data_IF_347013505384
#
_entry.id   IF_347013505384
#
_cell.length_a   1.000
_cell.length_b   1.000
_cell.length_c   1.000
_cell.angle_alpha   90.00
_cell.angle_beta   90.00
_cell.angle_gamma   90.00
#
_symmetry.space_group_name_H-M   'P 1'
#
loop_
_entity.id
_entity.type
_entity.pdbx_description
1 polymer ?
#
# COMPACT_ATOMS: atom_id res chain seq x y z
N UNK A 1 -5.33 -17.21 3.75
CA UNK A 1 -5.15 -15.78 4.09
C UNK A 1 -5.85 -14.81 3.33
N UNK A 2 -6.67 -14.20 3.53
CA UNK A 2 -7.41 -13.30 2.19
C UNK A 2 -6.57 -11.80 2.33
N UNK A 3 -6.36 -11.41 1.31
CA UNK A 3 -6.10 -9.44 1.05
C UNK A 3 -6.99 -9.02 0.19
N UNK A 4 -7.23 -7.99 1.09
CA UNK A 4 -8.33 -7.17 0.50
C UNK A 4 -8.06 -5.21 1.09
N UNK A 5 -8.10 -5.26 -0.46
CA UNK A 5 -8.26 -3.72 -0.57
C UNK A 5 -8.97 -2.76 -0.01
N UNK A 6 -8.68 -1.86 0.99
CA UNK A 6 -9.57 -0.60 1.43
C UNK A 6 -9.98 0.04 0.40
N UNK A 7 -11.07 0.64 0.19
CA UNK A 7 -11.81 2.23 -0.68
C UNK A 7 -10.27 2.76 -0.90
N UNK A 8 -9.92 3.03 0.52
CA UNK A 8 -8.76 4.49 0.32
C UNK A 8 -7.53 3.53 -0.73
N UNK A 9 -7.59 3.11 -0.36
CA UNK A 9 -6.51 1.85 -1.25
C UNK A 9 -6.49 1.72 -2.75
N UNK A 10 -7.60 1.42 -3.37
CA UNK A 10 -8.53 1.58 -4.43
C UNK A 10 -8.08 3.25 -5.30
N UNK A 11 -8.78 3.82 -4.25
CA UNK A 11 -8.89 5.76 -4.96
C UNK A 11 -6.94 5.56 -5.04
N UNK A 12 -6.39 5.76 -4.29
CA UNK A 12 -4.69 6.05 -4.47
C UNK A 12 -4.10 4.74 -5.70
N UNK A 13 -4.74 3.78 -5.81
CA UNK A 13 -3.99 2.96 -7.08
C UNK A 13 -4.85 3.91 -8.61
N UNK A 14 -6.01 4.08 -8.41
CA UNK A 14 -6.60 5.08 -9.02
C UNK A 14 -5.98 6.22 -10.19
N UNK A 15 -5.59 6.81 -8.81
CA UNK A 15 -4.70 8.10 -8.52
C UNK A 15 -3.29 7.64 -9.80
N UNK A 16 -2.51 6.56 -9.12
CA UNK A 16 -1.32 6.17 -9.88
C UNK A 16 -1.29 6.02 -11.20
N UNK A 17 -3.07 4.78 -11.42
CA UNK A 17 -3.57 4.74 -12.61
C UNK A 17 -2.82 5.70 -13.67
N UNK A 18 -3.69 6.65 -13.50
CA UNK A 18 -4.36 8.06 -14.20
C UNK A 18 -3.45 8.46 -14.44
N UNK A 19 -2.39 8.83 -13.46
CA UNK A 19 -0.97 9.57 -13.27
C UNK A 19 -0.34 8.93 -14.73
N UNK A 20 0.09 7.56 -15.01
CA UNK A 20 0.66 7.05 -15.63
C UNK A 20 0.37 6.74 -16.83
N UNK A 21 -0.97 6.39 -16.58
CA UNK A 21 -2.11 6.70 -18.48
C UNK A 21 -1.66 7.85 -19.04
N UNK A 22 -1.84 8.63 -18.60
CA UNK A 22 -1.42 9.91 -19.50
C UNK A 22 -0.32 10.27 -19.92
N UNK A 23 1.01 9.01 -20.55
CA UNK A 23 1.94 9.23 -21.14
C UNK A 23 2.41 8.22 -21.31
N UNK A 24 1.72 7.15 -20.69
CA UNK A 24 2.23 5.35 -21.27
C UNK A 24 1.33 4.77 -20.93
N UNK A 25 -0.35 4.29 -21.12
CA UNK A 25 -1.42 3.86 -21.18
C UNK A 25 -1.12 2.16 -20.72
N UNK A 26 -0.34 1.34 -21.70
CA UNK A 26 0.24 -0.08 -21.56
C UNK A 26 1.31 -0.02 -20.01
N UNK A 27 2.18 1.17 -20.04
CA UNK A 27 2.44 0.99 -18.70
C UNK A 27 1.92 0.89 -17.29
N UNK A 28 0.65 2.05 -17.49
CA UNK A 28 -0.62 1.92 -16.57
C UNK A 28 -1.35 0.44 -15.81
N UNK A 29 -1.47 -0.29 -16.79
CA UNK A 29 -2.17 -1.53 -16.83
C UNK A 29 -1.12 -2.84 -16.18
N UNK A 30 0.65 -2.50 -16.85
CA UNK A 30 1.07 -3.34 -16.45
C UNK A 30 1.95 -3.22 -14.59
N UNK A 31 1.49 -1.51 -14.55
CA UNK A 31 2.29 -0.93 -13.39
C UNK A 31 1.55 -1.48 -11.98
N UNK A 32 -0.02 -1.43 -12.15
CA UNK A 32 -1.47 -1.60 -11.73
C UNK A 32 -1.02 -3.01 -11.03
N UNK A 33 -0.95 -3.81 -12.47
CA UNK A 33 -0.84 -5.51 -12.12
C UNK A 33 -0.10 -5.71 -10.80
N UNK A 34 1.17 -5.17 -11.96
CA UNK A 34 2.69 -5.66 -10.46
C UNK A 34 2.23 -4.95 -8.87
N UNK A 35 1.83 -3.79 -8.61
CA UNK A 35 1.39 -3.51 -7.32
C UNK A 35 0.88 -4.97 -6.92
N UNK A 36 -0.79 -5.24 -7.36
CA UNK A 36 -1.42 -5.86 -7.38
C UNK A 36 -0.79 -7.30 -6.51
N UNK A 37 -0.24 -7.59 -7.54
CA UNK A 37 0.45 -9.25 -7.56
C UNK A 37 1.82 -9.12 -6.23
N UNK A 38 1.87 -7.92 -6.06
CA UNK A 38 2.88 -8.16 -4.91
C UNK A 38 2.43 -7.59 -3.07
N UNK A 39 0.79 -7.32 -3.40
CA UNK A 39 0.30 -6.91 -2.75
C UNK A 39 -0.13 -8.84 -2.24
N UNK A 40 -0.85 -9.38 -3.24
CA UNK A 40 -0.97 -10.72 -3.21
C UNK A 40 -0.17 -11.80 -2.66
N UNK A 41 0.81 -11.61 -2.78
CA UNK A 41 1.71 -12.32 -2.18
C UNK A 41 2.10 -12.41 -0.56
N UNK A 42 1.38 -11.37 0.22
CA UNK A 42 1.33 -11.13 1.27
C UNK A 42 0.32 -12.13 2.24
N UNK A 43 -0.54 -12.67 1.22
CA UNK A 43 -1.01 -13.79 1.85
C UNK A 43 -0.45 -14.92 2.39
N UNK A 44 0.65 -15.44 1.72
CA UNK A 44 1.90 -16.35 2.36
C UNK A 44 2.80 -16.10 2.98
N UNK A 45 2.65 -14.56 3.25
CA UNK A 45 4.07 -14.34 4.25
C UNK A 45 3.79 -12.56 4.74
N UNK A 46 2.63 -12.84 5.19
CA UNK A 46 1.83 -11.26 6.22
C UNK A 46 2.97 -10.51 7.17
N UNK A 47 3.81 -11.29 7.76
CA UNK A 47 4.38 -10.56 8.64
C UNK A 47 6.10 -10.48 8.30
N UNK A 48 6.29 -10.70 6.96
CA UNK A 48 7.45 -10.39 6.51
C UNK A 48 8.58 -8.75 6.39
N UNK A 49 7.59 -7.86 6.37
CA UNK A 49 7.88 -6.68 6.20
C UNK A 49 7.73 -5.98 7.79
N UNK A 50 8.56 -5.11 7.84
CA UNK A 50 8.93 -4.35 9.38
C UNK A 50 7.73 -3.33 9.87
N UNK A 51 7.35 -3.55 10.74
CA UNK A 51 6.51 -2.58 11.61
C UNK A 51 6.95 -1.18 11.29
N UNK A 52 6.21 -0.05 11.35
CA UNK A 52 6.60 1.39 11.29
C UNK A 52 7.63 1.31 12.10
N UNK A 53 8.43 2.17 12.70
CA UNK A 53 9.44 2.18 13.38
C UNK A 53 8.66 3.90 14.18
N UNK A 54 8.85 3.80 15.47
CA UNK A 54 8.00 4.54 16.17
C UNK A 54 6.77 4.46 16.33
N UNK A 55 5.58 3.61 15.31
CA UNK A 55 4.31 3.46 15.59
C UNK A 55 4.37 1.88 15.99
N UNK A 56 5.03 1.05 16.18
CA UNK A 56 4.64 -0.71 16.07
C UNK A 56 3.95 -0.84 16.66
N UNK A 57 3.14 0.03 17.24
CA UNK A 57 1.70 -0.34 17.97
C UNK A 57 0.73 -0.52 17.12
N UNK A 58 0.56 0.49 16.09
CA UNK A 58 -0.27 0.48 15.09
C UNK A 58 -0.38 -1.06 14.32
N UNK A 59 0.45 -1.74 14.73
CA UNK A 59 1.02 -2.90 13.49
C UNK A 59 0.62 -2.88 12.44
N UNK A 60 0.69 -1.38 11.68
CA UNK A 60 0.90 -0.90 10.11
C UNK A 60 2.19 -1.81 9.75
N UNK A 61 2.42 -2.67 8.72
CA UNK A 61 3.93 -2.82 8.08
C UNK A 61 4.09 -2.07 6.67
N UNK A 62 5.46 -2.05 6.11
CA UNK A 62 5.47 -1.06 5.33
C UNK A 62 6.06 -2.11 4.01
N UNK A 63 5.56 -2.62 3.09
CA UNK A 63 6.22 -2.82 1.74
C UNK A 63 6.88 -1.76 0.66
N UNK A 64 7.80 -1.58 0.32
CA UNK A 64 7.88 -0.88 -0.69
C UNK A 64 8.17 -1.31 -1.83
N UNK A 65 7.62 -0.52 -2.95
CA UNK A 65 7.66 -0.87 -4.37
C UNK A 65 8.04 0.57 -5.45
N UNK A 66 9.19 0.03 -6.25
CA UNK A 66 10.19 0.96 -6.82
C UNK A 66 9.70 2.77 -5.95
N UNK A 67 8.63 3.74 -6.62
CA UNK A 67 8.90 4.68 -6.08
C UNK A 67 7.41 4.99 -5.22
N UNK A 68 6.75 3.57 -4.67
CA UNK A 68 5.55 3.69 -3.88
C UNK A 68 6.05 2.79 -2.54
N UNK A 69 5.47 3.07 -1.77
CA UNK A 69 5.12 2.60 -0.18
C UNK A 69 3.66 1.74 0.03
N UNK A 70 3.90 0.59 -0.51
CA UNK A 70 2.42 -0.04 0.01
C UNK A 70 2.16 -0.52 1.65
N UNK A 71 1.06 0.21 2.96
CA UNK A 71 0.87 0.00 3.86
C UNK A 71 -0.33 -1.24 4.07
N UNK A 72 0.05 -2.01 5.00
CA UNK A 72 -0.97 -3.40 5.69
C UNK A 72 -0.50 -3.43 6.76
N UNK A 73 -2.08 -3.96 7.37
CA UNK A 73 -1.87 -4.33 8.41
C UNK A 73 -2.58 -5.92 8.08
N UNK A 74 -2.33 -6.69 9.56
CA UNK A 74 -3.05 -7.97 9.59
C UNK A 74 -4.28 -8.01 10.74
N UNK A 75 -5.31 -8.62 10.66
CA UNK A 75 -6.56 -8.72 11.47
C UNK A 75 -6.75 -10.29 11.54
N UNK A 76 -6.67 -10.73 12.06
CA UNK A 76 -6.83 -12.34 12.17
C UNK A 76 -6.28 -12.62 10.73
N UNK A 77 -7.32 -13.45 10.19
CA UNK A 77 -6.89 -14.42 8.87
C UNK A 77 -6.75 -13.36 7.69
N UNK A 78 -6.99 -11.84 7.50
CA UNK A 78 -7.41 -10.58 6.44
C UNK A 78 -5.86 -9.98 6.38
N UNK A 79 -5.26 -9.54 5.43
CA UNK A 79 -4.26 -8.50 5.07
C UNK A 79 -5.11 -7.33 4.48
N UNK A 80 -4.95 -6.42 5.39
CA UNK A 80 -5.77 -5.24 4.73
C UNK A 80 -4.93 -4.03 3.83
N UNK A 81 -5.05 -3.85 3.41
CA UNK A 81 -3.84 -3.02 2.30
C UNK A 81 -4.74 -1.57 2.66
N UNK A 82 -4.25 -0.63 3.41
CA UNK A 82 -4.93 0.30 3.62
C UNK A 82 -4.33 1.37 2.84
N UNK A 83 -2.85 1.83 2.42
CA UNK A 83 -2.47 3.03 1.70
C UNK A 83 -1.35 2.65 1.04
N UNK A 84 -1.75 3.28 -0.75
CA UNK A 84 -0.51 2.80 -1.44
C UNK A 84 0.01 4.41 -2.20
N UNK A 85 1.19 4.56 -1.29
CA UNK A 85 1.87 6.19 -1.01
C UNK A 85 2.49 6.12 -2.14
N UNK A 86 3.32 7.27 -2.83
CA UNK A 86 4.39 7.93 -3.21
C UNK A 86 5.50 8.05 -2.33
N UNK A 87 6.76 6.76 -2.64
CA UNK A 87 7.96 7.38 -1.07
C UNK A 87 7.83 8.62 -0.47
N UNK A 88 7.97 9.54 -1.53
CA UNK A 88 8.42 11.04 -1.28
C UNK A 88 7.46 11.79 -0.72
N UNK A 89 6.46 11.30 -0.44
CA UNK A 89 5.36 11.83 0.56
C UNK A 89 5.40 11.60 1.64
N UNK A 90 4.71 12.86 2.96
CA UNK A 90 5.06 12.41 4.02
C UNK A 90 3.51 11.21 4.85
N UNK A 91 4.03 10.76 4.93
CA UNK A 91 3.27 9.01 5.39
C UNK A 91 2.91 9.11 6.72
N UNK A 92 3.84 10.03 7.93
CA UNK A 92 3.56 10.12 8.59
C UNK A 92 1.90 10.89 9.28
N UNK A 93 1.35 12.00 8.23
CA UNK A 93 0.97 12.57 8.05
C UNK A 93 -0.81 11.80 7.83
N UNK A 94 -0.22 11.53 6.41
CA UNK A 94 -1.55 10.75 6.13
C UNK A 94 -2.07 8.82 7.41
N UNK A 95 -1.34 8.69 7.48
CA UNK A 95 -1.19 7.64 8.39
C UNK A 95 -1.27 7.79 9.62
N UNK A 96 -0.72 8.55 10.44
CA UNK A 96 -1.01 9.41 12.05
C UNK A 96 -1.25 10.38 12.20
N UNK A 97 -2.14 11.05 11.82
CA UNK A 97 -2.87 12.61 11.48
C UNK A 97 -2.99 13.08 12.90
N UNK A 98 -2.50 14.45 13.23
CA UNK A 98 -2.22 15.06 14.71
C UNK A 98 -3.62 15.44 14.91
N UNK A 99 -4.48 15.41 15.72
CA UNK A 99 -5.36 15.84 16.39
C UNK A 99 -4.79 17.61 16.42
N UNK A 100 -6.09 18.88 15.75
CA UNK A 100 -5.90 20.12 15.60
C UNK A 100 -5.72 20.55 17.25
#
# INVERSE_FOLDING_TARGET
MEVVFTPQAYRELDRIWSYIEQDNPTRAITFVREIGQRCLRLKDMPFRYQLIPGHEDSRIRRLSFKNYAIFYHVIEDTVYILHILNAAQDHEKVLFPKDP
#
